data_IF_418647386227
#
_entry.id   IF_418647386227
#
_cell.length_a   1.000
_cell.length_b   1.000
_cell.length_c   1.000
_cell.angle_alpha   90.00
_cell.angle_beta   90.00
_cell.angle_gamma   90.00
#
_symmetry.space_group_name_H-M   'P 1'
#
loop_
_entity.id
_entity.type
_entity.pdbx_description
1 polymer ?
#
# COMPACT_ATOMS: atom_id res chain seq x y z
N UNK A 1 -24.28 3.59 1.33
CA UNK A 1 -22.82 2.61 2.01
C UNK A 1 -23.25 1.79 3.30
N UNK A 2 -24.37 2.41 4.33
CA UNK A 2 -24.58 1.79 5.35
C UNK A 2 -24.76 0.32 5.59
N UNK A 3 -24.71 -0.25 4.47
CA UNK A 3 -24.69 -1.66 5.03
C UNK A 3 -23.70 -2.45 3.44
N UNK A 4 -22.73 -1.93 4.01
CA UNK A 4 -21.29 -2.42 2.83
C UNK A 4 -20.45 -3.70 4.08
N UNK A 5 -20.94 -4.93 3.82
CA UNK A 5 -20.16 -6.07 4.72
C UNK A 5 -18.85 -6.56 3.93
N UNK A 6 -18.25 -7.20 5.18
CA UNK A 6 -16.67 -7.57 5.05
C UNK A 6 -16.46 -7.91 3.67
N UNK A 7 -16.96 -9.01 3.33
CA UNK A 7 -17.11 -9.66 1.91
C UNK A 7 -17.19 -9.24 0.77
N UNK A 8 -17.44 -7.53 0.98
CA UNK A 8 -17.78 -6.38 -0.43
C UNK A 8 -16.81 -5.77 -0.36
N UNK A 9 -16.01 -5.55 0.56
CA UNK A 9 -14.75 -4.42 0.86
C UNK A 9 -13.64 -4.83 -0.58
N UNK A 10 -13.19 -6.06 -0.52
CA UNK A 10 -12.11 -5.83 -1.48
C UNK A 10 -12.97 -5.36 -2.44
N UNK A 11 -13.49 -5.71 -3.32
CA UNK A 11 -14.30 -4.89 -4.19
C UNK A 11 -14.32 -3.69 -4.77
N UNK A 12 -14.99 -3.00 -3.56
CA UNK A 12 -15.10 -1.28 -3.50
C UNK A 12 -13.85 -0.93 -3.29
N UNK A 13 -12.73 -1.66 -2.68
CA UNK A 13 -11.62 -1.24 -2.72
C UNK A 13 -10.79 -1.23 -4.48
N UNK A 14 -11.08 -2.30 -4.62
CA UNK A 14 -10.39 -2.07 -6.16
C UNK A 14 -11.40 -1.23 -7.20
N UNK A 15 -12.61 -0.72 -7.00
CA UNK A 15 -13.05 0.77 -7.18
C UNK A 15 -12.19 1.81 -6.87
N UNK A 16 -11.96 2.26 -5.54
CA UNK A 16 -11.24 3.21 -5.07
C UNK A 16 -10.15 3.37 -5.72
N UNK A 17 -9.12 2.18 -5.81
CA UNK A 17 -7.85 2.35 -6.35
C UNK A 17 -8.11 2.43 -8.29
N UNK A 18 -9.26 1.63 -8.79
CA UNK A 18 -9.11 2.17 -10.10
C UNK A 18 -9.40 3.80 -10.40
N UNK A 19 -10.27 4.07 -9.54
CA UNK A 19 -10.37 5.78 -9.59
C UNK A 19 -9.44 6.66 -9.94
N UNK A 20 -8.64 6.41 -8.55
CA UNK A 20 -7.31 7.29 -8.27
C UNK A 20 -6.55 7.05 -9.32
N UNK A 21 -6.17 5.98 -10.03
CA UNK A 21 -5.58 6.34 -11.09
C UNK A 21 -5.92 6.65 -12.21
N UNK A 22 -7.03 7.15 -12.37
CA UNK A 22 -7.68 7.77 -13.52
C UNK A 22 -7.28 8.83 -12.85
N UNK A 23 -8.05 9.82 -11.84
CA UNK A 23 -7.45 10.96 -11.37
C UNK A 23 -6.16 11.24 -11.49
N UNK A 24 -4.99 10.64 -11.26
CA UNK A 24 -3.34 10.47 -11.86
C UNK A 24 -3.17 10.50 -13.06
N UNK A 25 -3.98 10.04 -14.22
CA UNK A 25 -3.66 10.08 -15.40
C UNK A 25 -3.06 11.51 -16.45
N UNK A 26 -3.99 11.98 -16.00
CA UNK A 26 -3.53 13.52 -16.80
C UNK A 26 -2.18 14.13 -16.03
N UNK A 27 -1.65 13.80 -14.54
CA UNK A 27 -0.75 14.63 -14.23
C UNK A 27 0.16 13.75 -14.99
N UNK A 28 0.33 12.28 -15.04
CA UNK A 28 1.55 11.32 -15.25
C UNK A 28 1.68 11.49 -17.06
N UNK A 29 0.75 11.74 -18.58
CA UNK A 29 0.64 11.94 -19.05
C UNK A 29 1.50 13.59 -19.35
N UNK A 30 1.60 14.16 -18.67
CA UNK A 30 1.72 15.54 -18.95
C UNK A 30 3.83 15.59 -18.83
N UNK A 31 4.26 14.62 -18.13
CA UNK A 31 5.30 14.02 -17.56
C UNK A 31 6.34 13.17 -19.00
N UNK A 32 5.08 12.65 -20.06
CA UNK A 32 5.36 11.58 -21.02
C UNK A 32 5.13 10.55 -21.13
N UNK A 33 5.15 9.71 -22.21
CA UNK A 33 4.41 8.65 -22.59
C UNK A 33 5.67 7.70 -21.92
N UNK A 34 6.76 7.42 -21.92
CA UNK A 34 7.23 6.62 -21.18
C UNK A 34 7.01 6.59 -19.59
N UNK A 35 6.79 7.84 -18.86
CA UNK A 35 6.15 7.57 -17.77
C UNK A 35 5.12 6.92 -17.57
N UNK A 36 3.80 7.46 -18.32
CA UNK A 36 2.68 7.00 -18.69
C UNK A 36 2.58 5.31 -18.59
N UNK A 37 3.43 4.86 -19.33
CA UNK A 37 3.92 3.22 -19.61
C UNK A 37 3.95 2.76 -18.63
N UNK A 38 5.39 2.96 -17.73
CA UNK A 38 6.29 2.42 -16.37
C UNK A 38 5.11 2.74 -15.59
N UNK A 39 3.95 3.82 -14.60
CA UNK A 39 2.85 3.73 -14.48
C UNK A 39 1.86 2.66 -14.44
N UNK A 40 2.13 2.01 -15.86
CA UNK A 40 0.99 0.85 -16.11
C UNK A 40 1.24 -0.08 -15.34
N UNK A 41 2.60 -0.35 -15.16
CA UNK A 41 3.25 -1.51 -14.46
C UNK A 41 2.21 -1.69 -13.12
N UNK A 42 2.47 -0.59 -12.57
CA UNK A 42 2.51 -0.53 -11.11
C UNK A 42 1.00 -0.51 -10.94
N UNK A 43 0.03 0.25 -11.69
CA UNK A 43 -1.39 -0.15 -11.94
C UNK A 43 -1.94 -1.46 -12.35
N UNK A 44 -1.30 -2.39 -12.79
CA UNK A 44 -1.46 -3.83 -13.31
C UNK A 44 -1.29 -4.34 -12.02
N UNK A 45 -0.29 -4.06 -11.29
CA UNK A 45 0.43 -4.83 -10.14
C UNK A 45 -0.92 -4.47 -9.15
N UNK A 46 -1.06 -2.97 -9.02
CA UNK A 46 -2.31 -2.80 -7.50
C UNK A 46 -3.38 -3.33 -8.00
N UNK A 47 -4.35 -3.13 -9.30
CA UNK A 47 -5.43 -3.78 -9.70
C UNK A 47 -5.16 -5.45 -9.78
N UNK A 48 -4.69 -5.91 -10.44
CA UNK A 48 -4.15 -7.43 -10.44
C UNK A 48 -4.33 -8.63 -9.55
N UNK A 49 -5.19 -7.75 -8.24
CA UNK A 49 -6.00 -9.14 -7.44
C UNK A 49 -5.19 -8.97 -5.59
N UNK A 50 -5.67 -9.89 -5.25
CA UNK A 50 -5.10 -9.51 -3.90
C UNK A 50 -6.78 -9.71 -2.75
N UNK A 51 -6.17 -9.61 -1.89
CA UNK A 51 -7.05 -10.31 -0.84
C UNK A 51 -7.88 -9.24 0.25
N UNK A 52 -7.45 -8.62 -0.62
CA UNK A 52 -7.33 -6.78 0.27
C UNK A 52 -7.54 -6.74 1.81
N UNK A 53 -6.73 -7.37 2.24
CA UNK A 53 -6.77 -7.47 4.02
C UNK A 53 -6.31 -6.71 4.84
N UNK A 54 -5.59 -5.47 4.61
CA UNK A 54 -5.67 -4.67 4.66
C UNK A 54 -6.62 -3.45 5.16
N UNK A 55 -6.87 -2.75 4.26
CA UNK A 55 -8.14 -1.83 3.82
C UNK A 55 -9.44 -2.44 4.96
N UNK A 56 -9.77 -4.19 4.42
CA UNK A 56 -10.99 -4.92 5.57
C UNK A 56 -10.66 -4.75 6.86
N UNK A 57 -9.49 -5.08 7.33
CA UNK A 57 -9.36 -4.41 8.79
C UNK A 57 -9.49 -3.17 9.26
N UNK A 58 -9.12 -2.70 8.33
CA UNK A 58 -9.37 -1.05 8.68
C UNK A 58 -10.89 -0.70 8.73
N UNK A 59 -11.84 -1.01 7.37
CA UNK A 59 -12.88 -0.88 7.58
C UNK A 59 -13.66 -1.49 8.75
N UNK A 60 -13.66 -3.15 8.77
CA UNK A 60 -13.61 -3.51 10.44
C UNK A 60 -13.53 -2.71 11.59
N UNK A 61 -12.21 -1.93 11.87
CA UNK A 61 -12.13 -0.79 12.71
C UNK A 61 -13.00 -0.06 12.80
N UNK A 62 -13.56 0.60 12.08
CA UNK A 62 -14.63 1.96 11.78
C UNK A 62 -16.00 0.99 12.15
N UNK A 63 -16.03 0.05 11.61
CA UNK A 63 -17.26 -0.27 11.96
C UNK A 63 -17.54 -0.71 13.48
N UNK A 64 -16.74 -1.49 13.80
CA UNK A 64 -16.32 -1.98 15.21
C UNK A 64 -16.51 -0.64 16.45
N UNK A 65 -15.76 0.36 15.96
CA UNK A 65 -16.13 1.44 16.55
C UNK A 65 -17.33 2.36 16.43
N UNK A 66 -18.35 2.18 15.76
CA UNK A 66 -19.21 2.58 15.71
C UNK A 66 -19.42 3.43 14.64
N UNK A 67 -18.40 3.53 13.61
CA UNK A 67 -18.44 4.92 13.01
C UNK A 67 -19.86 4.87 11.48
N UNK A 68 -20.19 4.13 11.51
CA UNK A 68 -21.72 3.96 10.51
C UNK A 68 -22.73 5.17 11.32
N UNK A 69 -22.63 5.37 12.70
CA UNK A 69 -23.19 5.94 13.18
C UNK A 69 -22.53 7.27 13.84
N UNK A 70 -21.46 7.23 13.25
CA UNK A 70 -20.92 8.73 13.17
C UNK A 70 -20.95 9.82 12.16
N UNK A 71 -19.91 10.93 12.01
CA UNK A 71 -20.13 11.84 11.54
C UNK A 71 -19.02 11.75 10.01
N UNK A 72 -18.43 10.85 9.59
CA UNK A 72 -17.37 10.87 8.78
C UNK A 72 -18.20 10.22 7.52
N UNK A 73 -17.88 10.45 6.65
CA UNK A 73 -18.50 9.57 5.29
C UNK A 73 -18.10 8.34 4.77
N UNK A 74 -18.74 7.17 5.10
CA UNK A 74 -18.35 5.73 4.86
C UNK A 74 -17.43 5.44 3.51
N UNK A 75 -17.88 6.81 2.32
CA UNK A 75 -16.79 6.31 1.01
C UNK A 75 -15.71 6.55 1.46
N UNK A 76 -15.96 8.07 1.78
CA UNK A 76 -14.48 8.85 2.67
C UNK A 76 -13.38 7.66 3.25
N UNK A 77 -14.11 7.22 4.28
CA UNK A 77 -13.18 6.74 4.98
C UNK A 77 -12.61 5.31 3.91
N UNK A 78 -13.71 4.65 3.53
CA UNK A 78 -13.40 3.58 2.56
C UNK A 78 -12.16 3.68 1.37
N UNK A 79 -12.33 5.07 0.63
CA UNK A 79 -11.04 5.36 -0.10
C UNK A 79 -9.98 5.88 0.87
N UNK A 80 -9.71 6.41 2.50
CA UNK A 80 -8.70 6.23 3.15
C UNK A 80 -7.89 5.01 3.44
N UNK A 81 -9.12 3.95 3.45
CA UNK A 81 -8.76 2.56 4.10
C UNK A 81 -7.32 2.37 2.80
N UNK A 82 -8.19 2.29 1.24
CA UNK A 82 -7.87 2.01 0.28
C UNK A 82 -6.28 2.47 0.27
N UNK A 83 -5.69 3.29 0.38
CA UNK A 83 -4.28 3.53 0.74
C UNK A 83 -3.44 2.64 0.88
N UNK A 84 -3.79 1.98 1.76
CA UNK A 84 -2.76 0.85 2.62
C UNK A 84 -2.41 -0.14 1.63
N UNK A 85 -3.20 -0.20 0.33
CA UNK A 85 -2.90 -1.33 -0.88
C UNK A 85 -1.82 -0.51 -1.40
N UNK A 86 -1.41 0.80 -1.10
CA UNK A 86 -0.48 1.85 -1.77
C UNK A 86 0.72 1.62 -1.48
N UNK A 87 0.52 1.55 -0.17
CA UNK A 87 1.61 1.06 0.68
C UNK A 87 2.29 -0.20 0.41
N UNK A 88 1.35 -1.17 0.62
CA UNK A 88 1.52 -2.68 0.45
C UNK A 88 2.15 -2.86 -1.08
N UNK A 89 1.92 -1.73 -2.31
CA UNK A 89 2.62 -2.01 -3.51
C UNK A 89 4.10 -1.82 -3.45
N UNK A 90 4.17 -0.48 -2.78
CA UNK A 90 5.69 -0.02 -2.69
C UNK A 90 6.49 -1.15 -1.68
N UNK A 91 5.93 -1.63 -0.59
CA UNK A 91 6.61 -2.82 0.30
C UNK A 91 6.85 -3.79 -0.40
N UNK A 92 6.00 -4.43 -1.72
CA UNK A 92 5.90 -5.85 -2.31
C UNK A 92 6.75 -5.50 -3.39
N UNK A 93 6.58 -3.90 -4.11
CA UNK A 93 8.01 -3.51 -5.44
C UNK A 93 9.29 -3.82 -4.69
N UNK A 94 9.65 -3.26 -3.84
CA UNK A 94 10.84 -3.01 -2.96
C UNK A 94 11.23 -4.82 -2.92
N UNK A 95 10.42 -5.36 -1.61
CA UNK A 95 10.74 -6.81 -1.20
C UNK A 95 11.05 -7.79 -2.57
N UNK A 96 10.41 -7.70 -3.85
CA UNK A 96 10.96 -8.29 -5.00
C UNK A 96 12.07 -7.99 -5.36
N UNK A 97 12.66 -6.88 -5.44
CA UNK A 97 14.25 -6.29 -6.00
C UNK A 97 15.04 -6.84 -4.67
N UNK A 98 14.48 -7.00 -3.57
CA UNK A 98 15.37 -7.18 -2.08
C UNK A 98 15.59 -8.48 -2.84
N UNK A 99 14.61 -9.66 -2.73
CA UNK A 99 14.78 -10.74 -2.77
C UNK A 99 15.17 -11.19 -3.71
N UNK A 100 15.62 -10.52 -5.27
CA UNK A 100 15.85 -11.43 -6.09
C UNK A 100 14.50 -11.53 -6.76
N UNK A 101 13.67 -11.58 -6.64
CA UNK A 101 12.11 -12.78 -6.87
C UNK A 101 11.89 -12.42 -8.69
N UNK A 102 11.63 -13.24 -9.48
CA UNK A 102 11.23 -13.62 -10.66
C UNK A 102 9.92 -13.17 -11.00
N UNK A 103 8.89 -13.66 -10.03
CA UNK A 103 7.51 -13.63 -9.87
C UNK A 103 6.52 -13.64 -8.35
N UNK A 104 5.89 -13.22 -8.79
CA UNK A 104 4.32 -12.66 -7.48
C UNK A 104 3.15 -13.45 -8.27
N UNK A 105 2.97 -14.29 -7.22
CA UNK A 105 1.27 -14.44 -7.44
C UNK A 105 1.03 -14.92 -8.94
N UNK A 106 2.28 -15.93 -9.57
CA UNK A 106 2.16 -16.36 -10.77
C UNK A 106 2.24 -15.60 -12.10
N UNK A 107 2.73 -14.25 -11.79
CA UNK A 107 2.92 -13.07 -12.80
C UNK A 107 4.38 -12.64 -12.79
N UNK A 108 4.89 -12.35 -13.65
CA UNK A 108 6.55 -11.62 -13.31
C UNK A 108 6.24 -10.36 -12.53
N UNK A 109 7.48 -10.26 -11.55
CA UNK A 109 7.61 -9.23 -10.83
C UNK A 109 7.20 -7.41 -11.45
N UNK A 110 7.69 -7.11 -10.64
CA UNK A 110 7.38 -5.24 -11.70
C UNK A 110 8.69 -5.06 -12.62
N UNK A 111 9.90 -5.53 -11.56
CA UNK A 111 10.69 -5.32 -12.69
C UNK A 111 11.13 -6.49 -13.26
N UNK A 112 10.91 -7.58 -13.13
CA UNK A 112 11.10 -8.03 -14.29
C UNK A 112 10.50 -8.00 -15.71
N UNK A 113 8.91 -7.71 -15.58
CA UNK A 113 7.99 -7.12 -16.10
C UNK A 113 8.22 -6.08 -17.51
N UNK A 114 9.13 -4.79 -16.45
CA UNK A 114 9.62 -3.69 -17.31
C UNK A 114 10.95 -4.46 -17.73
N UNK A 115 11.77 -5.06 -17.26
CA UNK A 115 13.11 -5.55 -18.28
C UNK A 115 12.68 -6.23 -19.37
N UNK A 116 11.63 -7.37 -19.26
CA UNK A 116 10.98 -7.74 -20.36
C UNK A 116 10.70 -7.02 -21.51
N UNK A 117 9.46 -6.01 -21.29
CA UNK A 117 10.01 -4.54 -22.12
C UNK A 117 11.11 -3.82 -22.79
N UNK A 118 11.71 -3.50 -21.89
CA UNK A 118 13.04 -3.06 -21.95
C UNK A 118 13.61 -3.99 -23.78
N UNK A 119 13.55 -4.84 -23.24
CA UNK A 119 14.11 -6.48 -24.28
C UNK A 119 13.37 -6.27 -25.66
N UNK A 120 11.84 -5.87 -25.31
CA UNK A 120 11.46 -6.75 -26.36
C UNK A 120 11.07 -5.05 -27.00
N UNK A 121 11.54 -3.70 -26.77
CA UNK A 121 11.18 -2.63 -27.66
C UNK A 121 13.35 -2.12 -28.49
N UNK A 122 13.63 -2.99 -27.61
CA UNK A 122 15.20 -2.87 -28.05
C UNK A 122 15.79 -1.66 -27.83
N UNK A 123 15.41 -1.45 -26.25
CA UNK A 123 16.10 -0.11 -25.56
C UNK A 123 17.39 0.06 -25.13
N UNK A 124 18.29 0.81 -25.54
CA UNK A 124 19.65 1.31 -24.91
C UNK A 124 19.40 0.41 -23.91
N UNK A 125 21.43 0.24 -23.35
CA UNK A 125 21.41 -0.04 -21.82
C UNK A 125 21.07 -1.42 -21.46
N UNK A 126 21.86 -1.84 -20.05
CA UNK A 126 20.67 -2.74 -19.55
C UNK A 126 19.54 -3.08 -19.34
N UNK A 127 18.48 -4.18 -19.44
CA UNK A 127 17.35 -4.14 -19.11
C UNK A 127 17.13 -4.52 -17.60
N UNK A 128 18.23 -5.26 -17.47
CA UNK A 128 18.09 -5.58 -15.89
C UNK A 128 17.73 -4.01 -15.00
N UNK A 129 19.52 -3.52 -14.98
CA UNK A 129 19.35 -2.40 -14.18
C UNK A 129 18.03 -1.38 -14.64
N UNK A 130 17.43 -1.03 -15.70
CA UNK A 130 16.68 -0.40 -16.12
C UNK A 130 15.38 -0.57 -15.26
N UNK A 131 14.88 -2.29 -15.51
CA UNK A 131 13.83 -2.72 -15.02
C UNK A 131 13.96 -2.39 -13.13
N UNK A 132 15.08 -2.72 -12.89
CA UNK A 132 15.41 -2.69 -11.05
C UNK A 132 15.17 -1.17 -10.93
N UNK A 133 15.94 0.00 -11.83
CA UNK A 133 15.73 1.42 -11.73
C UNK A 133 14.22 2.08 -11.93
N UNK A 134 13.53 1.39 -12.69
CA UNK A 134 12.28 1.75 -12.60
C UNK A 134 11.05 1.20 -11.75
N UNK A 135 11.62 0.11 -11.24
CA UNK A 135 10.79 -0.41 -10.30
C UNK A 135 11.00 -0.10 -8.68
N UNK A 136 12.36 0.48 -8.32
CA UNK A 136 12.62 1.80 -7.29
C UNK A 136 11.70 2.72 -7.22
N UNK A 137 11.57 3.59 -8.51
CA UNK A 137 10.92 4.52 -8.43
C UNK A 137 9.07 4.22 -8.60
N UNK A 138 8.80 3.37 -8.85
CA UNK A 138 7.57 3.00 -9.06
C UNK A 138 6.89 2.77 -7.81
N UNK A 139 7.46 2.38 -6.77
CA UNK A 139 7.61 1.60 -5.72
C UNK A 139 7.51 3.32 -4.14
N UNK A 140 8.36 4.60 -4.91
CA UNK A 140 8.80 5.66 -3.90
C UNK A 140 7.31 6.42 -4.80
N UNK A 141 6.87 6.27 -5.72
CA UNK A 141 5.44 6.69 -6.07
C UNK A 141 4.41 6.37 -5.71
N UNK A 142 4.52 5.11 -5.45
CA UNK A 142 3.64 4.34 -4.70
C UNK A 142 3.07 4.35 -3.22
N UNK A 143 4.33 5.07 -2.25
CA UNK A 143 4.16 5.41 -1.24
C UNK A 143 3.90 6.94 -1.22
N UNK A 144 4.14 7.43 -2.24
CA UNK A 144 3.98 9.16 -2.15
C UNK A 144 2.24 8.95 -2.23
N UNK A 145 2.07 8.29 -3.09
CA UNK A 145 0.32 8.02 -3.28
C UNK A 145 -0.46 7.66 -2.58
N UNK A 146 0.03 6.84 -1.73
CA UNK A 146 -0.68 6.15 -0.51
C UNK A 146 -1.08 7.60 0.57
N UNK A 147 -0.18 8.40 0.61
CA UNK A 147 0.17 9.65 1.26
C UNK A 147 -1.07 10.36 0.79
N UNK A 148 -0.68 11.06 -0.77
CA UNK A 148 -2.32 11.48 -1.46
C UNK A 148 -3.24 11.08 -0.90
N UNK A 149 -4.17 9.73 -1.74
CA UNK A 149 -5.13 8.77 -1.30
C UNK A 149 -5.29 8.94 0.00
N UNK A 150 -4.81 9.07 1.17
CA UNK A 150 -4.85 9.07 2.65
C UNK A 150 -5.62 10.64 2.66
N UNK A 151 -4.81 11.62 2.69
CA UNK A 151 -4.98 12.89 2.76
C UNK A 151 -6.06 13.53 2.25
N UNK A 152 -6.13 13.42 1.07
CA UNK A 152 -7.03 13.52 0.15
C UNK A 152 -8.76 12.57 -0.34
N UNK A 153 -9.16 11.80 0.63
CA UNK A 153 -9.75 11.01 0.90
C UNK A 153 -11.45 11.99 0.98
N UNK A 154 -11.23 12.43 1.60
CA UNK A 154 -12.71 13.44 2.38
C UNK A 154 -12.98 12.74 3.76
N UNK A 155 -12.35 12.79 4.18
CA UNK A 155 -12.29 12.30 5.71
C UNK A 155 -12.18 13.52 6.43
N UNK A 156 -12.60 14.27 7.24
CA UNK A 156 -12.30 15.37 7.74
C UNK A 156 -10.60 15.55 8.71
N UNK A 157 -10.67 16.70 8.88
CA UNK A 157 -9.27 17.34 9.64
C UNK A 157 -9.23 16.40 11.18
N UNK A 158 -10.21 16.61 11.90
CA UNK A 158 -10.08 16.03 12.77
C UNK A 158 -9.96 14.59 13.11
N UNK A 159 -10.79 13.86 12.52
CA UNK A 159 -10.59 12.11 11.95
C UNK A 159 -9.32 11.95 11.57
N UNK A 160 -8.57 12.67 10.70
CA UNK A 160 -7.01 12.80 9.92
C UNK A 160 -6.07 12.70 11.19
N UNK A 161 -6.36 13.62 12.12
CA UNK A 161 -5.80 14.24 12.99
C UNK A 161 -5.42 12.97 14.19
N UNK A 162 -7.05 12.38 14.50
CA UNK A 162 -7.11 11.35 15.47
C UNK A 162 -6.40 10.61 15.00
N UNK A 163 -6.27 9.74 13.72
CA UNK A 163 -5.52 8.47 12.93
C UNK A 163 -3.89 9.42 12.64
N UNK A 164 -3.60 9.68 12.69
CA UNK A 164 -2.11 10.15 12.41
C UNK A 164 -1.01 9.05 13.37
N UNK A 165 -1.21 9.29 14.84
CA UNK A 165 -0.27 8.61 15.18
C UNK A 165 -0.02 6.87 14.60
N UNK A 166 -1.00 6.01 14.48
CA UNK A 166 -1.02 4.98 13.83
C UNK A 166 -0.91 4.95 12.48
N UNK A 167 -1.08 6.23 11.55
CA UNK A 167 -0.71 6.54 10.14
C UNK A 167 1.10 6.27 9.69
N UNK A 168 1.37 6.96 10.94
CA UNK A 168 3.18 7.49 10.75
C UNK A 168 3.68 6.28 11.47
N UNK A 169 2.99 5.84 12.58
CA UNK A 169 3.90 4.49 13.24
C UNK A 169 3.52 3.18 11.64
N UNK A 170 2.79 3.09 11.27
CA UNK A 170 2.43 2.21 10.21
C UNK A 170 3.61 2.48 9.05
N UNK A 171 4.02 3.11 8.95
CA UNK A 171 5.01 3.36 7.80
C UNK A 171 6.52 3.13 8.23
N UNK A 172 6.82 3.53 9.65
CA UNK A 172 7.83 3.18 10.02
C UNK A 172 8.32 2.16 10.64
N UNK A 173 7.11 1.65 10.98
CA UNK A 173 7.24 -0.10 11.41
C UNK A 173 7.60 -0.68 10.87
N UNK A 174 6.95 -0.89 9.62
CA UNK A 174 6.70 -1.51 8.14
C UNK A 174 8.33 -1.74 7.24
N UNK A 175 8.45 -0.46 6.85
CA UNK A 175 10.15 -0.29 6.71
C UNK A 175 11.35 -0.73 7.62
N UNK A 176 10.94 -0.24 9.04
CA UNK A 176 12.09 -0.66 9.96
C UNK A 176 11.97 -2.22 10.15
N UNK A 177 10.84 -3.07 10.04
CA UNK A 177 10.62 -4.30 10.45
C UNK A 177 11.30 -4.90 9.02
N UNK A 178 11.28 -4.51 8.19
CA UNK A 178 11.85 -5.06 6.71
C UNK A 178 13.61 -4.98 6.77
N UNK A 179 14.04 -3.64 7.05
CA UNK A 179 15.57 -3.35 7.16
C UNK A 179 16.06 -4.25 8.02
N UNK A 180 15.46 -4.70 9.12
CA UNK A 180 15.88 -5.15 10.26
C UNK A 180 15.54 -6.99 9.57
N UNK A 181 14.93 -7.40 9.41
CA UNK A 181 15.15 -8.75 8.06
C UNK A 181 16.40 -8.33 7.41
N UNK A 182 16.30 -7.78 6.49
CA UNK A 182 17.52 -7.85 6.05
C UNK A 182 19.44 -8.00 6.64
N UNK A 183 19.13 -7.14 7.75
CA UNK A 183 20.37 -6.93 8.76
C UNK A 183 20.72 -8.32 9.47
N UNK A 184 19.30 -8.98 9.82
CA UNK A 184 19.85 -10.24 10.71
C UNK A 184 19.91 -11.42 9.73
N UNK A 185 19.29 -11.68 8.33
CA UNK A 185 19.67 -12.49 7.66
C UNK A 185 21.43 -11.83 7.24
N UNK A 186 21.77 -10.76 6.83
CA UNK A 186 23.27 -10.63 7.06
C UNK A 186 24.21 -10.77 8.02
N UNK A 187 23.95 -10.76 9.38
CA UNK A 187 24.28 -11.15 10.54
C UNK A 187 24.73 -12.77 10.90
N UNK A 188 24.13 -13.84 10.11
CA UNK A 188 23.26 -14.59 10.35
C UNK A 188 23.06 -15.21 11.79
N UNK A 189 21.86 -13.84 12.30
CA UNK A 189 21.20 -14.14 13.77
C UNK A 189 20.27 -15.25 13.76
N UNK A 190 20.44 -16.05 14.77
CA UNK A 190 19.49 -17.20 15.24
C UNK A 190 18.69 -16.84 16.56
N UNK A 191 18.60 -15.76 16.50
CA UNK A 191 17.78 -14.89 17.83
C UNK A 191 16.74 -14.76 17.82
N UNK A 192 15.46 -15.96 18.54
CA UNK A 192 14.48 -15.71 18.14
C UNK A 192 13.30 -14.93 18.81
N UNK A 193 14.05 -14.30 19.82
CA UNK A 193 13.53 -12.70 19.88
C UNK A 193 13.24 -11.50 18.62
N UNK A 194 14.55 -11.93 17.56
CA UNK A 194 14.93 -10.83 16.87
C UNK A 194 13.85 -11.26 15.80
N UNK A 195 13.66 -12.01 15.27
CA UNK A 195 13.31 -12.53 14.43
C UNK A 195 11.64 -12.45 14.58
N UNK A 196 10.75 -12.42 15.97
CA UNK A 196 9.89 -12.06 16.65
C UNK A 196 9.47 -10.95 16.71
N UNK A 197 10.49 -9.69 16.78
CA UNK A 197 10.39 -8.18 16.25
C UNK A 197 10.70 -8.25 14.57
N UNK A 198 10.84 -8.64 13.80
CA UNK A 198 10.74 -8.80 12.51
C UNK A 198 9.11 -9.04 12.20
N UNK A 199 8.75 -10.66 12.68
CA UNK A 199 7.65 -10.94 12.77
C UNK A 199 5.91 -10.09 12.69
N UNK A 200 6.27 -8.92 14.01
CA UNK A 200 5.39 -8.24 14.09
C UNK A 200 5.37 -6.97 13.85
N UNK A 201 6.86 -6.28 13.19
CA UNK A 201 6.86 -5.36 12.72
C UNK A 201 6.80 -5.21 10.99
N UNK A 202 7.31 -5.96 10.58
CA UNK A 202 7.36 -6.17 9.15
C UNK A 202 5.78 -7.14 8.64
N UNK A 203 4.80 -7.65 9.48
CA UNK A 203 4.14 -8.61 9.36
C UNK A 203 2.45 -8.17 10.12
N UNK A 204 2.62 -8.63 11.43
CA UNK A 204 1.62 -8.78 12.40
C UNK A 204 0.94 -7.22 12.86
N UNK A 205 1.86 -6.07 12.69
CA UNK A 205 1.28 -5.16 13.25
C UNK A 205 0.98 -4.41 11.74
N UNK A 206 1.55 -4.08 10.52
CA UNK A 206 1.43 -3.46 9.73
C UNK A 206 -0.04 -4.21 8.75
N UNK A 207 -0.16 -5.49 9.40
CA UNK A 207 -1.47 -6.21 8.37
C UNK A 207 -2.92 -5.94 9.10
N UNK A 208 -2.78 -5.77 10.41
CA UNK A 208 -3.93 -6.08 11.83
C UNK A 208 -3.96 -4.97 12.67
N UNK A 209 -2.87 -5.03 12.92
CA UNK A 209 -3.02 -4.01 14.42
C UNK A 209 -3.01 -2.52 14.04
N UNK A 210 -2.38 -1.73 13.41
CA UNK A 210 -2.31 -0.67 12.53
C UNK A 210 -3.78 -0.57 11.45
N UNK A 211 -3.62 -0.75 10.77
CA UNK A 211 -5.43 -1.01 10.31
C UNK A 211 -6.41 -0.82 11.14
N UNK A 212 -6.62 -1.65 11.56
CA UNK A 212 -7.92 -2.01 12.86
C UNK A 212 -7.84 -0.73 13.72
N UNK A 213 -6.37 0.35 13.84
CA UNK A 213 -5.81 1.28 14.79
C UNK A 213 -6.79 2.68 13.89
N UNK A 214 -6.58 2.71 12.87
CA UNK A 214 -6.78 3.58 11.82
C UNK A 214 -8.21 3.51 11.87
N UNK A 215 -9.34 2.80 11.18
CA UNK A 215 -10.56 2.38 11.17
C UNK A 215 -11.36 3.27 12.07
N UNK A 216 -10.74 2.56 13.50
CA UNK A 216 -10.98 3.12 14.68
C UNK A 216 -10.82 4.59 15.26
N UNK A 217 -10.29 5.07 14.91
CA UNK A 217 -9.19 6.13 15.11
C UNK A 217 -10.39 7.44 14.01
N UNK A 218 -10.74 6.59 13.19
CA UNK A 218 -11.85 7.31 12.09
C UNK A 218 -12.80 7.44 12.48
N UNK A 219 -13.27 6.69 13.61
CA UNK A 219 -14.62 6.50 13.70
C UNK A 219 -15.03 7.21 15.09
N UNK A 220 -13.86 7.40 15.88
CA UNK A 220 -13.77 7.70 16.93
C UNK A 220 -13.81 9.18 17.50
N UNK A 221 -15.12 9.81 18.01
CA UNK A 221 -14.72 11.53 18.20
C UNK A 221 -13.97 11.40 19.39
N UNK A 222 -13.00 12.03 19.98
CA UNK A 222 -12.43 12.61 21.29
C UNK A 222 -13.05 12.47 22.32
N UNK A 223 -14.26 12.63 22.61
CA UNK A 223 -15.13 12.33 23.40
C UNK A 223 -14.78 11.11 23.95
N UNK A 224 -14.89 10.30 22.81
CA UNK A 224 -14.86 8.53 23.43
C UNK A 224 -13.96 7.55 23.54
N UNK A 225 -12.72 8.43 23.76
CA UNK A 225 -11.80 7.98 24.45
C UNK A 225 -11.12 8.08 25.67
#
# INVERSE_FOLDING_TARGET
>A
MTDLGLKDVPAQVGQQLEAFFKERAAAIETIGEPVAQAVSHLRRFVLGGGKRVRPTYGWAGFVGAGGLHGTEDPEAVLRAMSSLELIQACALVHDDIIDASDTRRGNPTVHRAIEAEHRSEGLLGSAEEYGINAAILLGDLALAWAEDMWRYSGVSQDALARAAEPWVGMRTEVIGGQLLDIMLENLGSESVEMANRVNRFKTAAYTIERPLHLGAALALSLIHI
#
